data_IF_901952600773
#
_entry.id   IF_901952600773
#
_cell.length_a   1.000
_cell.length_b   1.000
_cell.length_c   1.000
_cell.angle_alpha   90.00
_cell.angle_beta   90.00
_cell.angle_gamma   90.00
#
_symmetry.space_group_name_H-M   'P 1'
#
loop_
_entity.id
_entity.type
_entity.pdbx_description
1 polymer ?
#
# COMPACT_ATOMS: atom_id res chain seq x y z
N UNK A 1 -12.35 -23.01 12.47
CA UNK A 1 -10.88 -22.43 12.44
C UNK A 1 -9.69 -23.31 12.44
N UNK A 2 -9.44 -23.65 11.28
CA UNK A 2 -8.07 -24.60 10.86
C UNK A 2 -7.25 -23.57 11.35
N UNK A 3 -6.64 -24.07 12.09
CA UNK A 3 -5.55 -23.28 12.98
C UNK A 3 -4.30 -23.55 12.32
N UNK A 4 -3.77 -23.03 10.72
CA UNK A 4 -2.74 -22.88 10.35
C UNK A 4 -1.55 -21.85 11.49
N UNK A 5 -1.17 -22.26 12.57
CA UNK A 5 -0.24 -21.47 12.86
C UNK A 5 1.01 -22.48 12.17
N UNK A 6 1.57 -22.00 10.97
CA UNK A 6 2.95 -22.96 10.95
C UNK A 6 3.81 -22.69 11.80
N UNK A 7 4.48 -23.85 12.29
CA UNK A 7 5.35 -24.42 13.64
C UNK A 7 6.41 -24.15 12.50
N UNK A 8 7.72 -23.46 12.63
CA UNK A 8 8.73 -23.26 11.94
C UNK A 8 9.11 -24.40 11.38
N UNK A 9 9.18 -25.03 10.58
CA UNK A 9 9.18 -26.14 9.92
C UNK A 9 10.66 -26.56 9.12
N UNK A 10 11.57 -25.95 10.27
CA UNK A 10 12.88 -26.50 9.94
C UNK A 10 12.72 -27.96 9.42
N UNK A 11 12.08 -28.48 8.27
CA UNK A 11 12.30 -29.97 7.96
C UNK A 11 13.85 -29.71 6.36
N UNK A 12 14.47 -30.28 7.38
CA UNK A 12 15.53 -30.47 6.40
C UNK A 12 15.34 -31.89 5.39
N UNK A 13 15.17 -31.40 4.39
CA UNK A 13 14.73 -33.03 3.44
C UNK A 13 16.53 -33.73 3.10
N UNK A 14 15.80 -34.78 3.88
CA UNK A 14 16.83 -35.92 4.06
C UNK A 14 18.01 -36.56 3.48
N UNK A 15 17.73 -35.64 1.90
CA UNK A 15 19.00 -35.76 1.26
C UNK A 15 19.65 -34.85 0.01
N UNK A 16 18.92 -33.53 0.06
CA UNK A 16 19.56 -32.50 -0.80
C UNK A 16 20.35 -30.97 -0.20
N UNK A 17 20.16 -31.12 1.25
CA UNK A 17 20.67 -29.90 2.07
C UNK A 17 19.84 -29.11 2.27
N UNK A 18 18.39 -28.89 1.28
CA UNK A 18 17.42 -27.13 1.43
C UNK A 18 16.49 -27.73 2.67
N UNK A 19 16.36 -26.38 2.72
CA UNK A 19 15.48 -25.62 3.99
C UNK A 19 14.24 -25.26 3.95
N UNK A 20 12.75 -25.72 4.60
CA UNK A 20 11.91 -24.94 4.49
C UNK A 20 11.61 -23.93 5.06
N UNK A 21 11.15 -22.81 4.92
CA UNK A 21 10.47 -21.83 5.67
C UNK A 21 9.65 -20.98 5.18
N UNK A 22 8.86 -20.89 5.84
CA UNK A 22 7.44 -20.48 5.72
C UNK A 22 7.09 -18.60 6.34
N UNK A 23 6.80 -18.13 6.01
CA UNK A 23 5.77 -16.53 6.49
C UNK A 23 4.24 -16.65 6.27
N UNK A 24 3.57 -16.54 6.97
CA UNK A 24 2.07 -17.00 7.37
C UNK A 24 1.50 -16.45 8.22
N UNK A 25 0.82 -15.41 8.60
CA UNK A 25 0.59 -14.40 7.70
C UNK A 25 1.78 -13.70 7.12
N UNK A 26 2.23 -13.37 6.33
CA UNK A 26 3.28 -12.18 6.03
C UNK A 26 2.54 -10.98 6.48
N UNK A 27 3.40 -9.70 6.89
CA UNK A 27 2.96 -8.75 8.31
C UNK A 27 3.33 -7.11 6.94
N UNK A 28 3.09 -6.09 7.50
CA UNK A 28 2.82 -4.94 7.04
C UNK A 28 2.75 -4.78 5.11
N UNK A 29 1.46 -5.64 5.33
CA UNK A 29 1.18 -5.57 3.40
C UNK A 29 -0.94 -5.77 3.97
N UNK A 30 -1.02 -5.25 3.16
CA UNK A 30 -2.25 -5.23 2.73
C UNK A 30 -3.03 -6.70 2.39
N UNK A 31 -4.09 -7.16 3.29
CA UNK A 31 -4.96 -8.88 3.09
C UNK A 31 -4.21 -9.95 3.58
N UNK A 32 -4.47 -10.93 3.33
CA UNK A 32 -3.63 -12.09 3.60
C UNK A 32 -2.78 -12.91 2.64
N UNK A 33 -1.59 -13.05 2.57
CA UNK A 33 -0.66 -13.37 2.29
C UNK A 33 0.86 -14.65 2.84
N UNK A 34 0.60 -15.68 2.29
CA UNK A 34 1.81 -16.78 2.91
C UNK A 34 2.46 -17.20 1.91
N UNK A 35 4.14 -17.15 2.31
CA UNK A 35 5.12 -17.45 1.38
C UNK A 35 5.71 -18.44 1.88
N UNK A 36 6.13 -19.47 1.54
CA UNK A 36 6.71 -20.82 1.60
C UNK A 36 7.52 -20.89 0.70
N UNK A 37 8.72 -21.39 1.01
CA UNK A 37 10.17 -21.31 0.29
C UNK A 37 10.70 -22.53 0.93
N UNK A 38 11.98 -23.33 -0.46
CA UNK A 38 12.65 -23.91 -0.11
C UNK A 38 13.94 -22.89 -0.20
N UNK A 39 15.18 -23.17 0.39
CA UNK A 39 16.58 -22.22 0.79
C UNK A 39 17.75 -23.11 0.61
N UNK A 40 18.36 -23.35 -0.54
CA UNK A 40 19.63 -23.40 -0.37
C UNK A 40 20.92 -22.20 0.34
N UNK A 41 20.71 -22.74 1.59
CA UNK A 41 21.43 -21.97 2.66
C UNK A 41 23.05 -21.68 2.10
N UNK A 42 23.54 -23.26 1.28
CA UNK A 42 24.93 -23.17 1.33
C UNK A 42 25.08 -22.30 -0.20
N UNK A 43 24.64 -22.14 -0.94
CA UNK A 43 24.56 -21.94 -2.51
C UNK A 43 23.86 -20.21 -2.25
N UNK A 44 22.79 -20.03 -1.40
CA UNK A 44 22.53 -18.38 -0.82
C UNK A 44 21.41 -18.07 -1.83
N UNK A 45 20.82 -19.53 -2.00
CA UNK A 45 19.49 -18.88 -3.12
C UNK A 45 18.52 -20.05 -2.91
N UNK A 46 17.19 -18.62 -3.19
CA UNK A 46 15.65 -19.48 -2.77
C UNK A 46 15.36 -20.28 -4.10
N UNK A 47 14.91 -21.57 -3.88
CA UNK A 47 14.91 -22.66 -5.37
C UNK A 47 13.51 -23.04 -5.26
N UNK A 48 13.09 -22.85 -4.52
CA UNK A 48 11.57 -22.64 -4.58
C UNK A 48 10.83 -22.08 -3.75
N UNK A 49 9.43 -21.45 -4.23
CA UNK A 49 8.67 -20.56 -3.75
C UNK A 49 7.19 -20.31 -4.41
N UNK A 50 6.24 -20.72 -3.02
CA UNK A 50 4.97 -20.64 -3.70
C UNK A 50 4.37 -19.57 -2.45
N UNK A 51 3.23 -18.85 -3.33
CA UNK A 51 2.40 -17.60 -2.78
C UNK A 51 1.29 -18.15 -2.82
N UNK A 52 0.67 -17.67 -1.61
CA UNK A 52 -0.77 -18.24 -1.25
C UNK A 52 -1.55 -17.06 -0.69
N UNK A 53 -3.30 -16.64 -0.92
CA UNK A 53 -3.77 -16.16 -0.13
C UNK A 53 -4.98 -17.11 0.29
N UNK A 54 -5.27 -16.98 1.69
CA UNK A 54 -6.23 -17.59 2.11
C UNK A 54 -7.72 -16.93 2.27
N UNK A 55 -7.84 -15.44 1.61
CA UNK A 55 -9.41 -15.18 1.85
C UNK A 55 -10.13 -15.55 0.26
N UNK A 56 -11.20 -15.25 0.64
CA UNK A 56 -12.02 -15.28 -0.97
C UNK A 56 -13.24 -15.01 0.03
N UNK A 57 -13.63 -13.87 -1.19
CA UNK A 57 -14.96 -12.85 -0.98
C UNK A 57 -16.01 -12.89 -2.07
N UNK A 58 -15.89 -13.08 -3.21
CA UNK A 58 -16.87 -13.65 -4.04
C UNK A 58 -17.29 -12.47 -4.74
N UNK A 59 -16.43 -11.59 -5.14
CA UNK A 59 -17.12 -10.21 -5.95
C UNK A 59 -18.34 -10.50 -7.19
N UNK A 60 -17.37 -11.39 -8.54
CA UNK A 60 -18.03 -11.91 -9.22
C UNK A 60 -19.25 -12.91 -9.22
N UNK A 61 -19.22 -13.44 -8.35
CA UNK A 61 -20.93 -14.00 -7.61
C UNK A 61 -21.80 -13.01 -7.27
N UNK A 62 -21.84 -12.04 -6.45
CA UNK A 62 -22.84 -11.90 -5.53
C UNK A 62 -23.34 -10.36 -6.64
N UNK A 63 -22.28 -10.09 -7.41
CA UNK A 63 -22.76 -8.67 -8.44
C UNK A 63 -23.58 -8.89 -9.30
N UNK A 64 -23.64 -10.38 -9.52
CA UNK A 64 -24.74 -10.85 -10.88
C UNK A 64 -25.84 -10.50 -10.70
N UNK A 65 -26.72 -9.69 -11.75
CA UNK A 65 -28.38 -9.35 -11.44
C UNK A 65 -28.06 -7.84 -10.35
N UNK A 66 -27.37 -7.40 -9.96
CA UNK A 66 -27.27 -6.22 -9.28
C UNK A 66 -27.32 -5.09 -10.27
N UNK A 67 -28.18 -3.72 -10.14
CA UNK A 67 -28.16 -3.31 -11.05
C UNK A 67 -27.00 -2.63 -10.93
N UNK A 68 -26.30 -2.05 -12.19
CA UNK A 68 -24.51 -1.50 -12.61
C UNK A 68 -24.41 -0.70 -12.09
N UNK A 69 -25.69 0.70 -11.92
CA UNK A 69 -25.03 1.96 -11.45
C UNK A 69 -24.58 1.74 -9.75
N UNK A 70 -25.27 0.47 -9.26
CA UNK A 70 -24.41 0.41 -7.93
C UNK A 70 -22.91 -0.17 -7.80
N UNK A 71 -22.60 -0.69 -9.03
CA UNK A 71 -21.09 -1.07 -8.78
C UNK A 71 -19.99 -0.94 -8.53
N UNK A 72 -20.24 0.73 -8.74
CA UNK A 72 -18.78 1.36 -8.33
C UNK A 72 -18.70 1.61 -6.71
N UNK A 73 -19.91 1.79 -6.04
CA UNK A 73 -19.86 1.64 -4.56
C UNK A 73 -19.86 -0.06 -4.34
N UNK A 74 -20.04 -0.90 -4.43
CA UNK A 74 -19.98 -2.04 -4.55
C UNK A 74 -18.41 -2.56 -4.59
N UNK A 75 -17.91 -2.23 -5.37
CA UNK A 75 -16.79 -2.68 -6.15
C UNK A 75 -15.32 -2.18 -5.33
N UNK A 76 -15.68 -0.67 -5.04
CA UNK A 76 -15.02 0.05 -3.68
C UNK A 76 -14.53 -0.83 -2.56
N UNK A 77 -15.29 -1.49 -2.45
CA UNK A 77 -15.20 -2.67 -0.95
C UNK A 77 -14.09 -3.85 -1.17
N UNK A 78 -13.40 -4.04 -2.48
CA UNK A 78 -13.04 -4.68 -2.61
C UNK A 78 -11.03 -4.74 -1.88
N UNK A 79 -11.05 -3.29 -1.82
CA UNK A 79 -9.87 -3.16 -1.44
C UNK A 79 -9.90 -1.86 0.22
N UNK A 80 -9.12 -2.21 0.81
CA UNK A 80 -9.60 -0.80 2.02
C UNK A 80 -8.07 0.16 2.19
N UNK A 81 -7.58 -0.12 1.37
CA UNK A 81 -6.26 0.67 1.03
C UNK A 81 -6.57 1.42 -0.72
N UNK A 82 -7.03 0.58 -1.18
CA UNK A 82 -6.82 1.00 -3.00
C UNK A 82 -8.66 1.01 -3.38
N UNK A 83 -9.56 1.41 -2.59
CA UNK A 83 -11.10 1.15 -2.70
C UNK A 83 -11.41 2.04 -3.53
N UNK A 84 -10.94 3.31 -3.37
CA UNK A 84 -11.06 4.53 -4.67
C UNK A 84 -10.62 4.23 -6.48
N UNK A 85 -9.92 3.52 -6.65
CA UNK A 85 -9.13 2.93 -7.79
C UNK A 85 -10.11 2.29 -8.48
N UNK A 86 -11.03 1.12 -7.85
CA UNK A 86 -11.99 -0.03 -7.84
C UNK A 86 -13.30 0.67 -8.27
N UNK A 87 -13.49 2.03 -7.37
CA UNK A 87 -14.62 2.79 -7.55
C UNK A 87 -14.59 3.48 -9.42
N UNK A 88 -13.48 3.84 -9.44
CA UNK A 88 -13.08 4.92 -10.79
C UNK A 88 -13.12 4.46 -12.10
N UNK A 89 -12.46 2.75 -12.06
CA UNK A 89 -12.39 1.92 -12.94
C UNK A 89 -14.02 1.46 -12.93
N UNK A 90 -14.49 1.10 -12.17
CA UNK A 90 -16.05 0.68 -12.38
C UNK A 90 -16.91 2.07 -12.84
N UNK A 91 -16.63 3.13 -12.58
CA UNK A 91 -17.13 4.56 -13.09
C UNK A 91 -16.71 4.38 -14.59
N UNK A 92 -15.32 4.19 -15.58
CA UNK A 92 -14.96 4.18 -16.36
C UNK A 92 -15.70 2.90 -17.60
N UNK A 93 -15.68 1.72 -16.58
CA UNK A 93 -16.40 0.88 -17.17
C UNK A 93 -17.66 1.20 -17.74
N UNK A 94 -18.96 1.67 -16.56
CA UNK A 94 -20.10 2.45 -16.88
C UNK A 94 -20.34 2.88 -17.66
N UNK A 95 -19.36 4.50 -17.46
CA UNK A 95 -19.50 5.02 -18.61
C UNK A 95 -19.16 4.92 -20.25
N UNK A 96 -18.42 3.74 -20.09
CA UNK A 96 -18.27 2.99 -21.57
C UNK A 96 -19.66 2.57 -21.77
N UNK A 97 -20.07 1.74 -21.34
CA UNK A 97 -21.36 0.84 -21.19
C UNK A 97 -22.79 1.95 -21.62
N UNK A 98 -22.66 2.82 -20.92
CA UNK A 98 -24.00 3.91 -21.05
C UNK A 98 -23.79 4.97 -21.85
N UNK A 99 -22.81 4.97 -22.77
CA UNK A 99 -22.39 5.64 -24.16
C UNK A 99 -21.80 7.05 -23.47
N UNK A 100 -21.89 7.34 -22.11
CA UNK A 100 -21.67 8.80 -21.07
C UNK A 100 -20.31 9.21 -21.11
N UNK A 101 -20.05 10.46 -21.52
CA UNK A 101 -18.88 10.93 -21.03
C UNK A 101 -19.28 11.91 -20.18
N UNK A 102 -18.58 12.28 -19.32
CA UNK A 102 -18.69 13.01 -17.94
C UNK A 102 -18.05 14.62 -18.62
N UNK A 103 -18.45 15.35 -17.81
CA UNK A 103 -18.23 17.15 -17.45
C UNK A 103 -16.23 16.78 -17.86
N UNK A 104 -15.47 17.59 -18.50
CA UNK A 104 -14.31 17.86 -18.54
C UNK A 104 -13.81 18.14 -16.97
N UNK A 105 -14.20 18.80 -16.30
CA UNK A 105 -14.29 19.50 -15.08
C UNK A 105 -14.37 18.41 -13.89
N UNK A 106 -15.14 17.45 -14.33
CA UNK A 106 -15.86 16.21 -13.13
C UNK A 106 -14.34 15.27 -13.79
N UNK A 107 -14.05 14.80 -14.68
CA UNK A 107 -12.48 14.12 -14.59
C UNK A 107 -11.22 15.19 -14.60
N UNK A 108 -11.11 16.49 -14.60
CA UNK A 108 -10.14 16.82 -13.40
C UNK A 108 -10.33 16.33 -12.20
N UNK A 109 -11.19 16.80 -11.43
CA UNK A 109 -11.28 16.63 -10.19
C UNK A 109 -11.16 15.33 -9.65
N UNK A 110 -11.44 14.09 -10.75
CA UNK A 110 -11.20 12.65 -10.52
C UNK A 110 -9.75 12.75 -10.50
N UNK A 111 -9.18 13.26 -11.32
CA UNK A 111 -7.44 12.61 -11.35
C UNK A 111 -6.88 13.88 -10.60
N UNK A 112 -7.54 14.65 -9.81
CA UNK A 112 -7.10 15.24 -8.51
C UNK A 112 -6.88 14.06 -7.44
N UNK A 113 -8.34 13.64 -7.09
CA UNK A 113 -8.23 12.33 -6.19
C UNK A 113 -7.42 11.41 -6.34
N UNK A 114 -7.71 11.07 -7.47
CA UNK A 114 -6.47 9.53 -8.06
C UNK A 114 -4.83 9.93 -7.63
N UNK A 115 -4.83 11.15 -7.77
CA UNK A 115 -3.31 11.71 -7.48
C UNK A 115 -3.29 12.01 -6.27
N UNK A 116 -3.89 12.23 -5.51
CA UNK A 116 -4.25 12.46 -3.70
C UNK A 116 -4.16 11.10 -3.29
N UNK A 117 -4.46 9.98 -3.98
CA UNK A 117 -4.69 8.59 -3.80
C UNK A 117 -2.73 8.21 -3.93
N UNK A 118 -2.17 8.45 -5.04
CA UNK A 118 -1.42 8.05 -5.33
C UNK A 118 -0.22 8.76 -4.14
N UNK A 119 -0.58 9.66 -4.12
CA UNK A 119 0.39 10.90 -3.01
C UNK A 119 0.54 9.69 -1.36
N UNK A 120 -1.16 9.91 -0.87
CA UNK A 120 -1.19 8.42 0.22
C UNK A 120 -0.55 7.68 -0.04
N UNK A 121 -1.34 6.84 -0.72
CA UNK A 121 -0.48 5.20 -0.77
C UNK A 121 0.88 4.60 -0.76
N UNK A 122 1.78 5.71 -1.99
CA UNK A 122 3.06 5.39 -2.03
C UNK A 122 3.65 6.23 -0.43
N UNK A 123 3.31 7.26 -0.10
CA UNK A 123 3.86 8.00 1.85
C UNK A 123 3.48 6.39 2.22
N UNK A 124 2.55 6.09 2.83
CA UNK A 124 2.27 5.50 4.13
C UNK A 124 3.05 4.08 3.85
N UNK A 125 2.67 3.57 2.33
CA UNK A 125 3.10 2.35 2.09
C UNK A 125 4.92 2.00 2.31
N UNK A 126 5.50 3.11 1.50
CA UNK A 126 6.62 3.24 1.49
C UNK A 126 7.53 3.65 2.80
N UNK A 127 7.10 4.34 3.80
CA UNK A 127 7.85 4.54 5.17
C UNK A 127 7.00 3.81 6.26
N UNK A 128 6.37 3.65 6.04
CA UNK A 128 5.62 2.85 7.45
C UNK A 128 5.25 1.03 7.43
N UNK A 129 5.13 0.49 6.33
CA UNK A 129 5.47 -0.96 5.95
C UNK A 129 6.73 -1.17 5.27
N UNK A 130 7.21 -0.61 3.90
CA UNK A 130 8.13 -1.38 3.18
C UNK A 130 9.58 -0.56 4.33
N UNK A 131 9.53 0.64 4.48
CA UNK A 131 10.98 1.44 5.39
C UNK A 131 11.08 0.49 6.36
N UNK A 132 10.61 -0.31 7.24
CA UNK A 132 10.75 -0.79 8.49
C UNK A 132 11.53 -2.08 7.55
N UNK A 133 11.98 -2.76 6.75
CA UNK A 133 12.43 -3.64 6.41
C UNK A 133 13.97 -2.51 6.56
N UNK A 134 14.10 -1.58 6.15
CA UNK A 134 15.19 -0.64 6.01
C UNK A 134 15.55 -0.40 7.65
N UNK A 135 15.12 -0.09 8.67
CA UNK A 135 14.94 0.82 9.89
C UNK A 135 16.31 0.31 10.71
N UNK A 136 16.90 1.34 11.06
CA UNK A 136 18.06 0.68 11.85
C UNK A 136 17.92 -0.82 13.05
N UNK A 137 16.75 -1.32 13.52
CA UNK A 137 16.68 -1.99 14.43
C UNK A 137 16.01 -3.45 13.72
N UNK A 138 15.43 -3.46 12.13
CA UNK A 138 15.68 -4.56 11.34
C UNK A 138 17.26 -4.96 11.02
N UNK A 139 18.07 -4.04 10.51
CA UNK A 139 19.12 -4.26 9.90
C UNK A 139 20.20 -3.93 11.08
N UNK A 140 20.00 -4.04 12.63
CA UNK A 140 20.73 -4.70 13.63
C UNK A 140 20.44 -6.13 13.93
N UNK A 141 19.66 -6.65 13.46
CA UNK A 141 18.98 -7.96 14.13
C UNK A 141 19.69 -8.95 12.95
N UNK A 142 19.59 -8.50 11.63
CA UNK A 142 20.20 -9.09 10.41
C UNK A 142 21.15 -8.87 9.57
N UNK A 143 21.65 -7.83 9.88
CA UNK A 143 23.25 -7.83 9.62
C UNK A 143 24.13 -6.44 10.17
N UNK A 144 24.50 -6.87 11.06
CA UNK A 144 25.04 -5.75 11.97
C UNK A 144 26.45 -4.56 11.69
N UNK A 145 27.26 -5.22 10.70
CA UNK A 145 28.37 -4.86 9.85
C UNK A 145 27.45 -3.55 9.04
N UNK A 146 26.09 -4.34 8.09
CA UNK A 146 26.25 -3.10 7.39
C UNK A 146 25.59 -1.74 8.53
N UNK A 147 24.94 -1.83 9.30
CA UNK A 147 24.92 -1.17 10.37
C UNK A 147 25.91 -0.20 10.86
N UNK A 148 27.19 -0.72 11.55
CA UNK A 148 28.22 -0.16 11.56
C UNK A 148 28.72 0.93 10.11
N UNK A 149 28.47 0.45 9.02
CA UNK A 149 28.70 0.83 7.94
C UNK A 149 27.77 2.12 7.67
N UNK A 150 26.94 1.79 8.00
CA UNK A 150 26.02 2.82 7.87
C UNK A 150 25.84 4.07 9.02
N UNK A 151 26.64 3.52 9.82
CA UNK A 151 26.73 5.25 10.64
C UNK A 151 28.29 5.70 10.30
N UNK A 152 28.96 5.12 9.58
CA UNK A 152 29.78 5.63 8.89
C UNK A 152 29.84 6.40 7.72
N UNK A 153 28.98 6.03 6.84
CA UNK A 153 28.63 6.55 5.49
C UNK A 153 27.86 7.53 5.30
N UNK A 154 28.68 9.03 4.73
CA UNK A 154 27.72 10.11 4.38
C UNK A 154 26.47 9.63 3.55
N UNK A 155 25.40 10.58 3.73
CA UNK A 155 24.40 10.75 3.22
C UNK A 155 24.47 12.27 1.69
N UNK A 156 24.66 11.32 0.26
CA UNK A 156 25.31 12.04 -0.12
C UNK A 156 24.35 13.55 -0.47
N UNK A 157 23.18 13.61 -0.32
CA UNK A 157 22.28 14.53 -0.33
C UNK A 157 21.47 15.09 1.29
N UNK A 158 22.99 14.56 2.25
CA UNK A 158 22.51 15.20 3.64
C UNK A 158 22.36 16.69 3.98
N UNK A 159 22.41 17.75 2.83
CA UNK A 159 21.68 18.92 2.57
C UNK A 159 20.31 19.33 2.18
N UNK A 160 19.52 18.27 1.42
CA UNK A 160 18.36 18.13 1.01
C UNK A 160 17.30 17.66 2.25
N UNK A 161 17.65 16.75 3.40
CA UNK A 161 16.80 16.13 3.89
C UNK A 161 17.38 15.97 4.92
N UNK A 162 18.55 16.32 5.61
CA UNK A 162 19.23 17.01 7.13
C UNK A 162 20.07 15.65 8.09
N UNK A 163 19.51 14.94 7.17
CA UNK A 163 20.11 13.35 7.92
C UNK A 163 21.59 12.97 7.71
N UNK A 164 22.35 13.17 8.77
CA UNK A 164 24.58 13.28 8.12
C UNK A 164 24.48 11.93 7.75
N UNK A 165 24.31 11.07 7.84
CA UNK A 165 24.93 9.36 7.71
C UNK A 165 23.64 8.72 7.17
N UNK A 166 23.68 7.79 6.44
CA UNK A 166 23.15 6.81 6.48
C UNK A 166 22.33 5.83 7.28
N UNK A 167 23.10 6.24 8.01
CA UNK A 167 22.51 5.50 9.78
C UNK A 167 21.70 6.35 10.46
N UNK A 168 21.62 7.62 10.34
CA UNK A 168 20.38 8.49 10.69
C UNK A 168 19.37 8.43 9.95
N UNK A 169 19.02 7.78 8.83
CA UNK A 169 18.08 8.01 8.28
C UNK A 169 17.71 6.50 8.55
N UNK A 170 18.44 5.45 8.98
CA UNK A 170 17.80 4.29 9.40
C UNK A 170 17.18 4.16 10.80
N UNK A 171 17.82 4.99 11.43
CA UNK A 171 16.88 5.22 12.73
C UNK A 171 15.81 6.15 12.46
N UNK A 172 15.93 7.04 11.90
CA UNK A 172 14.21 7.87 11.85
C UNK A 172 13.42 7.19 11.13
N UNK A 173 13.66 6.09 10.13
CA UNK A 173 12.53 4.55 9.64
C UNK A 173 12.17 4.07 11.20
N UNK A 174 12.66 3.46 12.26
CA UNK A 174 12.07 3.23 13.63
C UNK A 174 10.31 3.13 13.75
N UNK A 175 9.79 2.29 13.89
CA UNK A 175 8.32 2.11 14.17
C UNK A 175 8.04 2.92 15.54
N UNK A 176 7.34 3.69 15.25
CA UNK A 176 6.76 5.20 16.23
C UNK A 176 7.68 5.74 16.60
N UNK A 177 9.04 5.38 16.92
CA UNK A 177 10.22 6.02 17.48
C UNK A 177 10.97 6.95 16.46
N UNK A 178 11.42 6.40 15.24
CA UNK A 178 11.76 7.49 14.34
C UNK A 178 11.15 8.29 14.02
N UNK A 179 12.24 9.42 13.83
CA UNK A 179 10.82 11.05 13.34
C UNK A 179 9.73 10.95 11.99
N UNK A 180 10.90 10.13 10.81
CA UNK A 180 10.69 10.01 9.43
C UNK A 180 9.21 9.10 8.87
N UNK A 181 9.15 8.16 10.15
CA UNK A 181 8.30 7.52 10.22
C UNK A 181 6.74 7.74 10.84
N UNK A 182 6.73 8.59 12.04
CA UNK A 182 5.90 9.79 12.53
C UNK A 182 5.98 10.74 11.75
N UNK A 183 6.28 11.52 10.93
CA UNK A 183 6.02 12.23 9.80
C UNK A 183 5.38 11.86 8.78
N UNK A 184 5.66 11.01 7.88
CA UNK A 184 4.94 10.21 7.00
C UNK A 184 3.57 9.65 7.54
N UNK A 185 3.39 9.47 8.88
CA UNK A 185 2.05 9.17 9.39
C UNK A 185 1.19 10.26 9.29
N UNK A 186 1.44 11.56 9.52
CA UNK A 186 1.17 12.92 9.73
C UNK A 186 1.10 13.19 7.93
N UNK A 187 1.77 12.60 7.09
CA UNK A 187 1.75 13.32 5.52
C UNK A 187 0.65 12.23 5.37
N UNK A 188 0.75 11.21 5.61
CA UNK A 188 -0.71 10.43 5.01
C UNK A 188 -1.70 10.72 5.35
N UNK A 189 -2.12 12.06 6.43
CA UNK A 189 -3.55 12.13 6.89
C UNK A 189 -4.15 13.44 6.14
N UNK A 190 -3.00 14.16 5.92
CA UNK A 190 -3.42 15.84 5.24
C UNK A 190 -3.70 15.33 3.47
N UNK A 191 -2.43 14.49 3.06
CA UNK A 191 -2.58 13.69 1.37
C UNK A 191 -4.41 12.86 1.61
N UNK A 192 -4.80 12.38 2.47
CA UNK A 192 -6.24 12.09 2.86
C UNK A 192 -7.15 13.07 2.31
N UNK A 193 -6.86 14.24 3.30
CA UNK A 193 -7.78 15.33 3.46
C UNK A 193 -8.25 15.74 1.84
N UNK A 194 -7.07 15.91 1.06
CA UNK A 194 -6.73 16.16 -0.10
C UNK A 194 -7.90 15.14 -0.88
N UNK A 195 -7.57 14.09 -0.87
CA UNK A 195 -8.69 13.08 -1.45
C UNK A 195 -9.85 13.41 -1.05
N UNK A 196 -10.52 13.90 0.29
CA UNK A 196 -11.28 13.94 0.23
C UNK A 196 -12.30 15.37 -0.20
N UNK A 197 -11.47 16.14 -0.59
CA UNK A 197 -11.82 17.34 -1.11
C UNK A 197 -12.39 16.81 -2.20
N UNK A 198 -12.13 15.58 -3.01
CA UNK A 198 -12.24 15.56 -4.80
C UNK A 198 -13.29 14.53 -5.07
N UNK A 199 -13.20 13.54 -3.63
CA UNK A 199 -14.04 12.61 -3.60
C UNK A 199 -14.93 12.28 -2.25
N UNK A 200 -15.03 13.16 -1.61
CA UNK A 200 -16.03 13.46 -0.17
C UNK A 200 -15.03 12.73 0.53
N UNK A 201 -14.89 11.25 1.18
CA UNK A 201 -14.09 10.56 2.00
C UNK A 201 -13.45 9.27 1.65
N UNK A 202 -12.37 9.61 2.40
CA UNK A 202 -11.05 8.31 2.09
C UNK A 202 -11.96 6.93 2.98
N UNK A 203 -11.79 5.48 1.97
CA UNK A 203 -10.88 4.86 1.14
C UNK A 203 -12.48 5.07 0.28
N UNK A 204 -13.00 4.75 0.48
CA UNK A 204 -14.49 4.38 -0.01
C UNK A 204 -15.38 6.03 -0.34
N UNK A 205 -14.98 6.27 -1.61
CA UNK A 205 -15.75 7.41 -2.50
C UNK A 205 -17.07 7.71 -2.22
N UNK A 206 -17.38 8.96 -1.91
CA UNK A 206 -18.94 9.24 -1.86
C UNK A 206 -19.41 9.83 -3.23
N UNK A 207 -18.37 10.62 -3.56
CA UNK A 207 -19.19 11.78 -4.70
C UNK A 207 -18.73 11.66 -5.92
N UNK A 208 -18.24 10.27 -6.06
CA UNK A 208 -18.29 9.81 -7.52
C UNK A 208 -19.17 8.79 -8.29
N UNK A 209 -19.76 9.56 -9.24
CA UNK A 209 -20.72 8.57 -9.96
C UNK A 209 -20.58 7.91 -11.67
N UNK A 210 -21.19 7.42 -12.02
CA UNK A 210 -21.21 7.05 -13.50
C UNK A 210 -21.42 8.64 -14.11
N UNK A 211 -21.07 8.89 -15.16
CA UNK A 211 -21.39 10.45 -15.51
C UNK A 211 -20.99 11.26 -14.95
N UNK A 212 -19.82 11.67 -14.09
CA UNK A 212 -19.49 12.59 -13.15
C UNK A 212 -18.89 12.70 -11.62
N UNK A 213 -19.16 13.21 -11.06
CA UNK A 213 -19.02 13.95 -9.51
C UNK A 213 -19.71 14.79 -9.15
N UNK A 214 -20.24 14.57 -7.62
CA UNK A 214 -20.94 15.20 -7.04
C UNK A 214 -20.42 16.40 -5.99
N UNK A 215 -18.85 16.48 -6.31
CA UNK A 215 -18.40 17.23 -5.59
C UNK A 215 -18.60 18.49 -6.50
N UNK A 216 -18.82 19.90 -5.57
CA UNK A 216 -18.87 20.89 -5.99
C UNK A 216 -17.43 22.09 -6.04
N UNK A 217 -17.45 22.01 -7.41
CA UNK A 217 -15.92 23.18 -7.69
C UNK A 217 -15.57 24.50 -7.56
N UNK A 218 -15.89 24.64 -6.51
CA UNK A 218 -15.26 26.28 -6.20
C UNK A 218 -13.71 26.59 -5.79
N UNK A 219 -13.60 27.96 -6.09
CA UNK A 219 -12.34 28.98 -5.32
C UNK A 219 -11.54 27.94 -4.48
N UNK A 220 -12.16 27.99 -3.83
CA UNK A 220 -12.01 27.33 -2.06
C UNK A 220 -11.70 25.96 -2.16
N UNK A 221 -12.81 25.18 -2.85
CA UNK A 221 -12.45 23.54 -2.96
C UNK A 221 -10.82 23.53 -3.57
N UNK A 222 -10.52 24.29 -4.65
CA UNK A 222 -8.91 24.39 -5.27
C UNK A 222 -8.12 24.76 -4.53
N UNK A 223 -8.35 26.11 -3.67
CA UNK A 223 -7.09 26.39 -2.91
C UNK A 223 -7.09 25.25 -1.73
N UNK A 224 -8.34 25.28 -1.08
CA UNK A 224 -7.97 23.91 0.33
C UNK A 224 -7.01 22.64 -0.63
N UNK A 225 -6.99 22.35 -1.44
CA UNK A 225 -6.62 21.03 -2.33
C UNK A 225 -4.84 21.65 -2.09
N UNK A 226 -4.24 22.40 -2.37
CA UNK A 226 -2.98 23.00 -2.59
C UNK A 226 -2.50 23.71 -1.48
N UNK A 227 -3.48 23.89 -0.07
CA UNK A 227 -2.35 24.55 0.72
C UNK A 227 -2.39 22.92 1.86
#
# INVERSE_FOLDING_TARGET
>A
MTSTIPSPTSTSDAGNGLVEMAWDPVTRIVGSLGIYTKIDFKQKEVVECHSTSSIFRGYSIFMKGKDPRDAHFITSRICGICGDNHATCSCYAQNMAYGVRPPHLAEWIVNLGEAAEYMFDHNIFQENLVGVDYCEKMIAETNPGVLEMANSTEAPHAGDHGYRTIGDIMRSLNPFTGEFYREALQVSRWTREMFCLMEGRHVHPSTLYPGGVGTVATIQLMTDYIT
#
